data_IF_732411711391
#
_entry.id   IF_732411711391
#
_cell.length_a   1.000
_cell.length_b   1.000
_cell.length_c   1.000
_cell.angle_alpha   90.00
_cell.angle_beta   90.00
_cell.angle_gamma   90.00
#
_symmetry.space_group_name_H-M   'P 1'
#
loop_
_entity.id
_entity.type
_entity.pdbx_description
1 polymer ?
#
# COMPACT_ATOMS: atom_id res chain seq x y z
N UNK A 1 -24.16 -5.96 0.00
CA UNK A 1 -23.05 -5.26 1.37
C UNK A 1 -21.99 -4.83 0.37
N UNK A 2 -21.63 -3.54 0.04
CA UNK A 2 -20.28 -3.35 -0.41
C UNK A 2 -19.33 -3.27 0.34
N UNK A 3 -18.11 -3.35 -0.13
CA UNK A 3 -16.65 -2.78 0.37
C UNK A 3 -16.54 -1.96 -0.79
N UNK A 4 -15.97 -0.61 -0.73
CA UNK A 4 -16.29 0.26 -1.43
C UNK A 4 -14.73 1.44 -1.06
N UNK A 5 -13.99 1.50 -2.00
CA UNK A 5 -13.19 2.27 -2.20
C UNK A 5 -13.32 3.72 -3.24
N UNK A 6 -13.63 4.53 -2.28
CA UNK A 6 -13.48 6.03 -3.01
C UNK A 6 -12.83 6.67 -3.19
N UNK A 7 -12.66 7.77 -4.26
CA UNK A 7 -11.59 8.57 -4.54
C UNK A 7 -12.53 9.76 -5.21
N UNK A 8 -11.68 10.98 -5.42
CA UNK A 8 -13.03 12.05 -5.83
C UNK A 8 -12.18 13.84 -5.64
N UNK A 9 -12.61 14.35 -6.38
CA UNK A 9 -12.10 15.59 -6.56
C UNK A 9 -12.13 16.00 -5.05
N UNK A 10 -11.01 16.92 -4.57
CA UNK A 10 -11.24 17.92 -3.35
C UNK A 10 -11.90 18.91 -4.05
N UNK A 11 -12.66 19.94 -3.04
CA UNK A 11 -12.97 21.09 -2.98
C UNK A 11 -11.48 22.24 -3.47
N UNK A 12 -12.02 22.89 -4.83
CA UNK A 12 -11.45 24.03 -5.46
C UNK A 12 -10.74 24.54 -4.59
N UNK A 13 -9.43 25.11 -4.15
CA UNK A 13 -8.55 25.97 -4.01
C UNK A 13 -8.82 27.12 -4.28
N UNK A 14 -8.80 28.71 -3.45
CA UNK A 14 -9.12 29.83 -3.64
C UNK A 14 -8.47 30.41 -4.92
N UNK A 15 -8.84 30.70 -6.17
CA UNK A 15 -8.40 31.01 -7.16
C UNK A 15 -7.87 30.07 -8.55
N UNK A 16 -8.35 28.70 -8.32
CA UNK A 16 -8.60 28.07 -9.67
C UNK A 16 -9.19 28.41 -10.95
N UNK A 17 -8.06 28.49 -11.77
CA UNK A 17 -8.60 29.15 -12.87
C UNK A 17 -9.93 27.86 -13.59
N UNK A 18 -9.90 27.17 -13.85
CA UNK A 18 -10.99 25.85 -14.22
C UNK A 18 -11.95 25.14 -12.73
N UNK A 19 -12.75 25.81 -12.47
CA UNK A 19 -13.48 25.06 -12.01
C UNK A 19 -13.44 23.62 -11.96
N UNK A 20 -13.71 22.87 -10.90
CA UNK A 20 -13.99 21.15 -10.82
C UNK A 20 -14.66 21.04 -9.69
N UNK A 21 -14.57 21.45 -8.90
CA UNK A 21 -15.72 21.14 -7.47
C UNK A 21 -15.46 22.28 -6.59
N UNK A 22 -15.73 23.80 -7.09
CA UNK A 22 -16.58 24.81 -5.90
C UNK A 22 -16.88 24.39 -5.06
N UNK A 23 -16.53 24.95 -3.39
CA UNK A 23 -17.25 25.03 -2.30
C UNK A 23 -18.89 25.02 -2.45
N UNK A 24 -19.26 25.71 -3.32
CA UNK A 24 -21.14 25.94 -3.61
C UNK A 24 -21.23 24.75 -4.29
N UNK A 25 -20.71 23.93 -4.58
CA UNK A 25 -21.30 22.86 -5.30
C UNK A 25 -21.64 21.63 -4.19
N UNK A 26 -20.84 22.05 -2.62
CA UNK A 26 -20.58 21.04 -1.80
C UNK A 26 -22.53 19.71 -1.69
N UNK A 27 -23.14 20.81 -1.23
CA UNK A 27 -24.25 20.06 -0.82
C UNK A 27 -24.95 19.56 -1.90
N UNK A 28 -24.47 19.75 -3.15
CA UNK A 28 -25.72 19.07 -4.41
C UNK A 28 -24.85 18.01 -4.34
N UNK A 29 -22.95 17.78 -4.75
CA UNK A 29 -22.64 16.37 -4.42
C UNK A 29 -22.92 15.97 -3.40
N UNK A 30 -22.96 16.35 -1.85
CA UNK A 30 -22.99 15.49 -1.06
C UNK A 30 -24.46 14.94 -1.00
N UNK A 31 -25.43 15.19 -1.42
CA UNK A 31 -26.56 14.50 -1.88
C UNK A 31 -26.31 13.22 -2.80
N UNK A 32 -25.61 13.78 -4.35
CA UNK A 32 -25.40 12.52 -5.07
C UNK A 32 -24.85 11.77 -4.41
N UNK A 33 -23.42 11.81 -3.43
CA UNK A 33 -22.82 10.45 -3.06
C UNK A 33 -23.63 10.05 -2.33
N UNK A 34 -24.61 10.32 -1.20
CA UNK A 34 -24.85 9.92 -0.89
C UNK A 34 -25.95 9.23 -0.96
N UNK A 35 -26.67 9.32 -2.34
CA UNK A 35 -27.85 8.26 -3.51
C UNK A 35 -26.74 7.15 -3.77
N UNK A 36 -25.52 7.38 -4.53
CA UNK A 36 -24.53 6.77 -4.61
C UNK A 36 -24.11 5.51 -3.35
N UNK A 37 -24.03 6.20 -2.21
CA UNK A 37 -23.88 5.00 -1.05
C UNK A 37 -24.74 4.33 -0.59
N UNK A 38 -25.97 4.82 -0.91
CA UNK A 38 -27.25 4.14 -0.66
C UNK A 38 -27.57 2.98 -1.46
N UNK A 39 -27.28 3.74 -2.99
CA UNK A 39 -27.56 2.59 -4.17
C UNK A 39 -26.66 1.51 -4.22
N UNK A 40 -25.41 1.16 -3.85
CA UNK A 40 -23.99 0.49 -3.62
C UNK A 40 -24.21 -0.28 -2.57
N UNK A 41 -25.11 -0.01 -1.34
CA UNK A 41 -25.11 -0.57 -0.25
C UNK A 41 -23.93 -0.60 0.56
N UNK A 42 -23.33 0.53 0.89
CA UNK A 42 -21.79 0.68 1.48
C UNK A 42 -22.22 0.04 2.66
N UNK A 43 -21.33 -0.73 3.19
CA UNK A 43 -21.13 -1.52 4.38
C UNK A 43 -19.47 -1.02 4.93
N UNK A 44 -18.69 -0.88 4.01
CA UNK A 44 -17.15 -0.72 4.58
C UNK A 44 -17.01 0.68 3.17
N UNK A 45 -16.56 1.72 3.94
CA UNK A 45 -16.23 2.67 2.85
C UNK A 45 -14.77 2.78 3.22
N UNK A 46 -13.90 2.89 2.23
CA UNK A 46 -12.50 3.43 2.50
C UNK A 46 -12.08 5.10 1.29
N UNK A 47 -11.13 5.51 2.38
CA UNK A 47 -11.16 6.92 1.89
C UNK A 47 -9.84 7.91 2.74
N UNK A 48 -9.08 8.26 1.91
CA UNK A 48 -8.31 9.09 2.69
C UNK A 48 -8.51 10.34 3.32
N UNK A 49 -9.83 10.84 3.21
CA UNK A 49 -10.28 12.29 3.79
C UNK A 49 -9.98 13.22 3.72
N UNK A 50 -9.40 13.39 2.34
CA UNK A 50 -9.23 15.12 1.64
C UNK A 50 -10.98 15.57 1.59
N UNK A 51 -10.87 17.16 1.54
CA UNK A 51 -12.07 18.14 1.63
C UNK A 51 -12.57 18.05 0.38
N UNK A 52 -13.69 17.84 0.34
CA UNK A 52 -14.42 17.67 -0.48
C UNK A 52 -14.97 16.19 -0.64
N UNK A 53 -14.39 15.18 -1.64
CA UNK A 53 -15.18 14.08 -1.64
C UNK A 53 -15.06 13.03 -0.80
N UNK A 54 -13.86 12.61 -0.53
CA UNK A 54 -13.75 11.65 0.57
C UNK A 54 -14.23 11.75 1.91
N UNK A 55 -14.63 13.40 2.44
CA UNK A 55 -15.31 13.37 3.72
C UNK A 55 -16.61 13.65 2.84
N UNK A 56 -17.51 13.91 1.85
CA UNK A 56 -18.95 13.78 2.08
C UNK A 56 -18.63 12.22 1.89
N UNK A 57 -18.14 11.20 1.24
CA UNK A 57 -18.80 10.28 0.90
C UNK A 57 -18.35 9.16 2.43
N UNK A 58 -17.28 9.46 3.26
CA UNK A 58 -17.51 8.54 4.74
C UNK A 58 -18.39 9.24 5.49
N UNK A 59 -18.46 10.19 5.64
CA UNK A 59 -19.95 10.95 6.10
C UNK A 59 -21.25 10.46 5.48
N UNK A 60 -20.75 10.11 4.61
CA UNK A 60 -22.51 9.69 4.19
C UNK A 60 -22.21 7.81 4.45
N UNK A 61 -21.15 7.24 4.17
CA UNK A 61 -21.04 5.98 4.30
C UNK A 61 -21.41 5.38 6.22
N UNK A 62 -21.32 6.76 6.96
CA UNK A 62 -21.23 6.32 8.55
C UNK A 62 -23.16 6.63 8.46
N UNK A 63 -23.60 7.67 8.08
CA UNK A 63 -25.19 7.98 7.80
C UNK A 63 -25.91 6.69 7.58
N UNK A 64 -24.88 6.32 6.65
CA UNK A 64 -26.25 5.08 6.23
C UNK A 64 -26.08 3.34 7.02
N UNK A 65 -25.23 3.72 8.45
CA UNK A 65 -24.89 2.51 9.04
C UNK A 65 -23.55 1.79 8.67
N UNK A 66 -23.11 2.17 7.77
CA UNK A 66 -21.38 1.54 7.04
C UNK A 66 -20.12 2.00 8.29
N UNK A 67 -19.52 1.47 7.71
CA UNK A 67 -18.20 1.44 8.75
C UNK A 67 -16.99 2.03 7.89
N UNK A 68 -16.48 3.44 8.10
CA UNK A 68 -15.72 4.22 7.37
C UNK A 68 -14.17 3.80 7.88
N UNK A 69 -13.48 3.79 6.81
CA UNK A 69 -12.16 3.46 7.03
C UNK A 69 -11.37 4.62 6.62
N UNK A 70 -10.49 5.42 7.05
CA UNK A 70 -9.48 6.11 6.94
C UNK A 70 -8.03 6.17 6.55
N UNK A 71 -7.46 6.27 5.55
CA UNK A 71 -6.15 5.39 5.14
C UNK A 71 -5.48 7.14 5.27
N UNK A 72 -4.47 7.43 6.07
CA UNK A 72 -3.63 8.95 5.62
C UNK A 72 -2.11 8.64 5.25
N UNK A 73 -1.79 9.60 4.38
CA UNK A 73 -0.15 8.73 3.67
C UNK A 73 0.75 9.51 4.62
N UNK A 74 0.51 10.47 5.22
CA UNK A 74 1.07 11.32 6.64
C UNK A 74 0.31 11.29 8.02
N UNK A 75 1.41 11.73 8.91
CA UNK A 75 0.34 11.99 10.17
C UNK A 75 -1.20 13.23 9.69
N UNK A 76 -1.74 13.15 11.02
CA UNK A 76 -2.93 13.47 10.75
C UNK A 76 -3.24 15.39 10.32
N UNK A 77 -2.04 15.74 11.31
CA UNK A 77 -1.88 17.18 11.38
C UNK A 77 -0.95 17.55 9.76
N UNK A 78 -0.40 17.05 9.22
CA UNK A 78 0.32 17.47 8.13
C UNK A 78 -0.78 17.03 6.92
N UNK A 79 -1.20 16.19 6.94
CA UNK A 79 -2.64 15.70 5.99
C UNK A 79 -3.60 17.33 6.05
N UNK A 80 -3.92 17.18 7.10
CA UNK A 80 -4.73 18.32 7.47
C UNK A 80 -4.56 20.00 7.13
N UNK A 81 -3.14 20.34 6.71
CA UNK A 81 -2.65 21.34 5.97
C UNK A 81 -2.91 21.42 4.81
N UNK A 82 -2.34 20.14 4.19
CA UNK A 82 -2.48 20.10 2.46
C UNK A 82 -3.61 19.91 1.96
N UNK A 83 -4.22 19.20 2.67
CA UNK A 83 -5.61 18.45 1.45
C UNK A 83 -7.08 18.42 2.63
N UNK A 84 -7.33 19.16 3.86
CA UNK A 84 -8.59 19.43 4.79
C UNK A 84 -8.65 20.83 4.34
N UNK A 85 -7.28 21.68 5.23
CA UNK A 85 -8.14 23.29 5.92
C UNK A 85 -7.53 23.90 4.80
N UNK A 86 -7.87 23.79 3.50
CA UNK A 86 -7.57 24.91 2.22
C UNK A 86 -8.50 25.89 1.73
N UNK A 87 -9.49 25.75 2.52
CA UNK A 87 -11.04 26.81 2.24
C UNK A 87 -10.90 27.83 3.39
N UNK A 88 -10.94 28.72 3.43
CA UNK A 88 -11.01 30.01 4.41
C UNK A 88 -11.66 29.97 4.76
N UNK A 89 -12.23 29.38 6.07
CA UNK A 89 -13.93 29.94 6.84
C UNK A 89 -14.63 28.72 6.37
N UNK A 90 -14.31 27.48 6.16
CA UNK A 90 -15.02 26.58 5.91
C UNK A 90 -14.89 25.48 6.37
N UNK A 91 -15.59 24.49 6.90
CA UNK A 91 -16.00 23.82 8.41
C UNK A 91 -15.02 22.36 7.96
N UNK A 92 -14.44 22.09 6.94
CA UNK A 92 -13.73 20.85 6.78
C UNK A 92 -12.81 20.51 8.04
N UNK A 93 -12.09 21.40 8.38
CA UNK A 93 -11.19 21.30 9.54
C UNK A 93 -11.99 20.02 10.54
N UNK A 94 -13.00 20.56 11.05
CA UNK A 94 -13.96 20.73 12.34
C UNK A 94 -14.86 18.95 11.81
N UNK A 95 -15.48 19.20 10.24
CA UNK A 95 -15.57 17.65 9.97
C UNK A 95 -14.54 16.54 9.55
N UNK A 96 -13.42 16.91 9.32
CA UNK A 96 -12.40 15.78 9.37
C UNK A 96 -11.90 15.51 10.90
N UNK A 97 -11.82 16.25 11.75
CA UNK A 97 -11.45 15.93 12.97
C UNK A 97 -12.86 14.88 13.32
N UNK A 98 -13.62 14.90 13.71
CA UNK A 98 -15.28 14.38 13.52
C UNK A 98 -15.17 12.91 13.00
N UNK A 99 -14.58 13.32 11.84
CA UNK A 99 -14.36 12.05 11.03
C UNK A 99 -13.57 10.98 11.71
N UNK A 100 -12.27 11.30 11.87
CA UNK A 100 -11.22 10.23 12.42
C UNK A 100 -11.82 9.79 14.18
N UNK A 101 -12.52 11.24 14.21
CA UNK A 101 -13.18 10.27 15.83
C UNK A 101 -14.05 8.83 15.64
N UNK A 102 -15.09 8.74 14.80
CA UNK A 102 -16.24 8.46 14.28
C UNK A 102 -15.62 7.02 13.27
N UNK A 103 -14.52 6.64 12.60
CA UNK A 103 -13.85 6.07 12.07
C UNK A 103 -13.84 4.73 12.76
N UNK A 104 -14.08 3.73 11.63
CA UNK A 104 -14.11 2.48 12.15
C UNK A 104 -12.34 1.94 12.32
N UNK A 105 -11.72 1.90 11.31
CA UNK A 105 -10.16 2.40 11.59
C UNK A 105 -9.35 3.47 10.88
N UNK A 106 -8.40 4.26 11.38
CA UNK A 106 -7.76 4.90 10.58
C UNK A 106 -6.22 4.67 11.03
N UNK A 107 -5.31 4.54 9.60
CA UNK A 107 -4.33 3.74 9.29
C UNK A 107 -3.41 4.90 8.84
N UNK A 108 -2.00 5.24 9.13
CA UNK A 108 -0.88 6.47 8.97
C UNK A 108 0.35 5.80 8.45
N UNK A 109 0.37 5.66 7.07
CA UNK A 109 1.38 5.11 6.15
C UNK A 109 2.39 5.93 6.80
N UNK A 110 2.40 7.26 6.41
CA UNK A 110 4.15 7.24 6.75
C UNK A 110 4.07 8.66 8.15
N UNK A 111 5.47 8.91 8.29
CA UNK A 111 5.73 10.06 9.66
C UNK A 111 5.40 11.39 8.82
N UNK A 112 5.84 11.85 7.26
CA UNK A 112 6.64 12.62 6.74
C UNK A 112 5.22 12.74 5.94
N UNK A 113 5.32 14.03 4.83
CA UNK A 113 4.70 14.39 3.71
C UNK A 113 4.94 15.55 3.47
N UNK A 114 5.47 15.41 2.41
CA UNK A 114 5.41 16.66 1.64
C UNK A 114 4.55 17.01 0.64
N UNK A 115 4.11 18.06 0.54
CA UNK A 115 2.70 18.23 -0.05
C UNK A 115 2.96 18.11 -1.66
N UNK A 116 4.29 17.52 -1.71
CA UNK A 116 4.36 17.30 -3.55
C UNK A 116 4.53 15.87 -3.95
N UNK A 117 4.54 14.94 -2.63
CA UNK A 117 4.86 13.70 -2.97
C UNK A 117 3.76 12.68 -3.61
N UNK A 118 3.57 12.61 -4.42
CA UNK A 118 2.79 11.97 -5.69
C UNK A 118 2.96 10.56 -5.38
N UNK A 119 4.28 10.05 -5.24
CA UNK A 119 4.31 8.55 -4.75
C UNK A 119 3.08 8.30 -3.42
N UNK A 120 3.48 9.14 -2.57
CA UNK A 120 2.71 8.81 -1.27
C UNK A 120 1.14 8.72 -1.77
N UNK A 121 0.72 9.83 -2.49
CA UNK A 121 -0.58 9.78 -2.55
C UNK A 121 -1.13 8.30 -3.74
N UNK A 122 -0.36 8.32 -4.54
CA UNK A 122 -0.79 6.82 -5.43
C UNK A 122 0.02 5.98 -4.35
N UNK A 123 0.76 5.43 -3.43
CA UNK A 123 1.07 4.46 -2.47
C UNK A 123 -0.29 4.28 -1.90
N UNK A 124 -1.20 5.44 -1.08
CA UNK A 124 -1.97 5.49 -0.57
C UNK A 124 -3.36 4.60 -0.96
N UNK A 125 -3.64 5.37 -2.39
CA UNK A 125 -4.68 4.94 -3.60
C UNK A 125 -4.71 3.58 -3.08
N UNK A 126 -3.79 2.67 -3.51
CA UNK A 126 -3.50 1.32 -3.88
C UNK A 126 -3.62 0.45 -2.21
N UNK A 127 -3.04 0.98 -1.62
CA UNK A 127 -3.34 0.78 -0.37
C UNK A 127 -5.23 0.73 0.09
N UNK A 128 -5.98 1.83 -0.23
CA UNK A 128 -6.97 1.74 0.14
C UNK A 128 -7.69 0.54 -0.91
N UNK A 129 -7.61 0.67 -2.38
CA UNK A 129 -8.23 -0.05 -2.74
C UNK A 129 -7.79 -1.87 -2.60
N UNK A 130 -6.64 -2.40 -2.38
CA UNK A 130 -6.53 -3.36 -1.51
C UNK A 130 -7.09 -4.06 -0.13
N UNK A 131 -7.18 -2.90 0.54
CA UNK A 131 -8.12 -2.85 2.06
C UNK A 131 -9.71 -3.64 1.92
N UNK A 132 -10.34 -1.93 0.66
CA UNK A 132 -11.56 -2.78 0.21
C UNK A 132 -11.68 -4.17 -0.48
N UNK A 133 -10.55 -4.31 -0.75
CA UNK A 133 -10.45 -5.47 -1.87
C UNK A 133 -10.27 -6.87 -1.04
N UNK A 134 -9.72 -7.10 -0.06
CA UNK A 134 -9.45 -8.01 1.57
C UNK A 134 -10.49 -7.95 2.31
N UNK A 135 -11.65 -6.80 2.45
CA UNK A 135 -12.81 -6.68 2.89
C UNK A 135 -13.60 -7.06 2.10
N UNK A 136 -14.13 -7.00 1.05
CA UNK A 136 -14.96 -7.80 0.06
C UNK A 136 -14.63 -9.55 -0.11
N UNK A 137 -13.89 -9.67 -0.31
CA UNK A 137 -12.99 -11.14 -0.02
C UNK A 137 -13.34 -12.17 0.66
N UNK A 138 -13.25 -11.11 2.36
CA UNK A 138 -13.79 -11.98 3.48
C UNK A 138 -15.27 -12.11 3.68
N UNK A 139 -15.75 -11.61 2.83
CA UNK A 139 -17.16 -11.74 2.22
C UNK A 139 -18.21 -12.59 0.90
N UNK A 140 -16.86 -13.05 0.23
CA UNK A 140 -16.95 -14.03 -1.10
C UNK A 140 -17.58 -12.66 -1.98
N UNK A 141 -17.40 -11.33 -1.56
CA UNK A 141 -17.81 -10.47 -2.85
C UNK A 141 -16.67 -9.95 -3.18
N UNK A 142 -16.74 -8.77 -3.99
CA UNK A 142 -15.89 -8.26 -5.06
C UNK A 142 -15.66 -6.19 -4.51
N UNK A 143 -14.91 -5.91 -4.77
CA UNK A 143 -14.87 -4.69 -4.01
C UNK A 143 -15.24 -3.80 -5.34
N UNK A 144 -15.76 -2.72 -5.01
CA UNK A 144 -15.82 -1.57 -5.77
C UNK A 144 -15.45 -0.14 -5.83
N UNK A 145 -14.83 0.14 -6.67
CA UNK A 145 -14.64 1.66 -6.67
C UNK A 145 -15.64 2.70 -7.26
N UNK A 146 -15.84 3.71 -6.37
CA UNK A 146 -16.54 4.97 -6.39
C UNK A 146 -15.72 6.26 -6.64
N UNK A 147 -15.83 6.81 -7.62
CA UNK A 147 -14.84 8.00 -8.18
C UNK A 147 -16.02 8.98 -8.67
N UNK A 148 -15.28 10.24 -7.88
CA UNK A 148 -16.35 11.12 -8.44
C UNK A 148 -15.25 12.27 -9.23
N UNK A 149 -15.29 12.14 -10.48
CA UNK A 149 -14.43 13.14 -11.18
C UNK A 149 -15.03 13.38 -12.49
N UNK A 150 -14.41 14.64 -13.23
CA UNK A 150 -14.81 15.59 -14.42
C UNK A 150 -14.34 14.82 -15.45
N UNK A 151 -13.74 13.55 -15.57
CA UNK A 151 -12.89 12.77 -16.67
C UNK A 151 -11.99 13.70 -17.23
N UNK A 152 -11.72 14.68 -16.58
CA UNK A 152 -10.14 15.81 -16.97
C UNK A 152 -8.57 15.16 -16.07
N UNK A 153 -7.33 15.01 -16.87
CA UNK A 153 -6.19 14.57 -16.38
C UNK A 153 -6.63 15.49 -15.14
N UNK A 154 -5.64 14.84 -14.21
CA UNK A 154 -5.58 15.47 -12.63
C UNK A 154 -4.57 16.00 -13.20
N UNK A 155 -3.86 17.10 -11.12
CA UNK A 155 -2.77 17.96 -11.69
C UNK A 155 -1.78 16.99 -11.12
N UNK A 156 -1.66 16.26 -10.73
CA UNK A 156 -0.46 15.27 -10.35
C UNK A 156 -0.75 13.75 -9.97
N UNK A 157 0.34 12.72 -10.35
CA UNK A 157 0.28 11.42 -9.98
C UNK A 157 -0.78 11.33 -8.14
N UNK A 158 -0.94 10.25 -8.40
CA UNK A 158 -1.63 9.89 -6.58
C UNK A 158 -3.06 10.58 -6.78
N UNK A 159 -3.98 11.11 -7.88
CA UNK A 159 -4.92 11.96 -8.12
C UNK A 159 -6.07 10.73 -8.56
N UNK A 160 -6.93 11.31 -8.35
CA UNK A 160 -8.64 10.36 -8.78
C UNK A 160 -8.55 10.16 -10.21
N UNK A 161 -8.14 10.65 -11.20
CA UNK A 161 -7.43 10.23 -12.61
C UNK A 161 -6.62 8.50 -12.43
N UNK A 162 -5.17 8.42 -11.51
CA UNK A 162 -4.45 7.36 -11.50
C UNK A 162 -5.43 6.47 -10.54
N UNK A 163 -6.06 6.63 -9.46
CA UNK A 163 -6.99 6.02 -8.67
C UNK A 163 -7.55 5.54 -9.69
N UNK A 164 -8.56 5.67 -10.47
CA UNK A 164 -9.48 5.01 -11.38
C UNK A 164 -8.64 4.14 -12.83
N UNK A 165 -7.62 4.64 -13.35
CA UNK A 165 -6.87 4.05 -14.00
C UNK A 165 -6.25 2.97 -13.49
N UNK A 166 -5.44 2.81 -12.34
CA UNK A 166 -4.77 1.76 -11.54
C UNK A 166 -6.48 0.45 -11.59
N UNK A 167 -7.38 1.12 -10.74
CA UNK A 167 -8.20 0.23 -10.85
C UNK A 167 -8.76 -0.53 -11.92
N UNK A 168 -9.48 0.27 -12.98
CA UNK A 168 -9.58 -0.47 -14.55
C UNK A 168 -8.58 -1.16 -14.57
N UNK A 169 -6.94 -1.23 -14.93
CA UNK A 169 -6.02 -2.09 -14.88
C UNK A 169 -6.23 -3.00 -14.05
N UNK A 170 -6.59 -2.86 -12.83
CA UNK A 170 -6.03 -4.40 -11.82
C UNK A 170 -7.80 -4.79 -12.21
N UNK A 171 -8.57 -4.79 -12.48
CA UNK A 171 -10.23 -5.54 -13.36
C UNK A 171 -11.09 -4.97 -12.12
N UNK A 172 -10.97 -4.27 -11.13
CA UNK A 172 -11.92 -3.21 -10.11
C UNK A 172 -13.14 -3.04 -10.96
N UNK A 173 -14.65 -3.37 -10.94
CA UNK A 173 -15.42 -2.38 -11.51
C UNK A 173 -15.09 -0.79 -10.92
N UNK A 174 -15.66 0.06 -11.78
CA UNK A 174 -15.50 1.60 -11.54
C UNK A 174 -17.15 1.98 -11.58
N UNK A 175 -17.51 2.45 -10.84
CA UNK A 175 -19.14 3.38 -11.04
C UNK A 175 -18.37 4.67 -10.64
N UNK A 176 -18.49 5.48 -11.78
CA UNK A 176 -18.01 7.14 -12.06
C UNK A 176 -19.27 7.92 -12.41
N UNK A 177 -19.09 8.90 -11.35
CA UNK A 177 -20.32 10.19 -11.16
C UNK A 177 -19.67 11.20 -12.74
N UNK A 178 -19.60 11.21 -13.37
CA UNK A 178 -19.42 12.13 -14.08
C UNK A 178 -20.32 13.62 -14.08
N UNK A 179 -20.24 14.41 -14.80
CA UNK A 179 -20.34 15.77 -14.81
C UNK A 179 -21.22 16.35 -13.50
N UNK A 180 -20.03 17.56 -12.53
CA UNK A 180 -20.25 17.91 -11.65
C UNK A 180 -20.79 18.92 -11.72
N UNK A 181 -21.11 19.38 -13.06
CA UNK A 181 -21.29 20.49 -13.34
C UNK A 181 -23.27 21.61 -12.64
N UNK A 182 -23.36 22.19 -12.15
CA UNK A 182 -24.52 22.59 -11.93
C UNK A 182 -25.43 22.50 -13.29
N UNK A 183 -26.51 21.70 -13.31
CA UNK A 183 -27.44 21.55 -14.40
C UNK A 183 -27.06 20.23 -15.23
N UNK A 184 -25.54 19.80 -15.41
CA UNK A 184 -25.28 18.40 -16.15
C UNK A 184 -25.95 17.02 -15.52
N UNK A 185 -26.29 16.58 -16.49
CA UNK A 185 -27.23 15.14 -15.81
C UNK A 185 -26.21 14.23 -15.08
N UNK A 186 -27.26 14.02 -13.98
CA UNK A 186 -26.48 13.29 -12.75
C UNK A 186 -26.18 11.65 -13.68
N UNK A 187 -25.60 11.65 -14.12
CA UNK A 187 -25.30 10.06 -14.81
C UNK A 187 -24.21 9.92 -13.79
N UNK A 188 -24.44 8.50 -13.38
CA UNK A 188 -23.28 7.71 -12.72
C UNK A 188 -22.92 6.42 -13.86
N UNK A 189 -21.63 6.14 -14.47
CA UNK A 189 -21.27 5.31 -15.42
C UNK A 189 -20.86 4.19 -14.89
N UNK A 190 -21.35 2.76 -15.31
CA UNK A 190 -20.35 1.70 -14.54
C UNK A 190 -19.44 1.26 -15.86
N UNK A 191 -18.19 1.88 -15.60
CA UNK A 191 -16.78 1.49 -16.65
C UNK A 191 -16.73 -0.34 -16.49
N UNK A 192 -16.96 -1.19 -17.39
CA UNK A 192 -16.21 -2.07 -17.19
C UNK A 192 -14.54 -2.36 -16.64
N UNK A 193 -14.31 -3.46 -15.92
CA UNK A 193 -12.51 -3.52 -16.16
C UNK A 193 -11.68 -3.43 -17.53
N UNK A 194 -10.84 -3.14 -17.46
CA UNK A 194 -10.19 -3.35 -18.39
C UNK A 194 -9.16 -4.74 -19.16
N UNK A 195 -9.60 -4.81 -20.47
CA UNK A 195 -9.04 -6.70 -20.52
C UNK A 195 -7.35 -6.55 -19.89
N UNK A 196 -7.34 -7.46 -19.29
CA UNK A 196 -5.49 -8.02 -19.20
C UNK A 196 -4.87 -7.38 -20.76
N UNK A 197 -3.36 -6.84 -20.13
CA UNK A 197 -2.68 -6.49 -20.99
C UNK A 197 -2.67 -4.90 -21.87
N UNK A 198 -4.25 -4.44 -21.65
CA UNK A 198 -3.94 -3.27 -22.16
C UNK A 198 -3.34 -2.14 -21.06
N UNK A 199 -1.91 -2.12 -21.29
CA UNK A 199 -0.99 -1.09 -20.33
C UNK A 199 -1.21 0.17 -21.30
N UNK A 200 -1.21 0.78 -21.09
CA UNK A 200 -1.64 2.31 -21.42
C UNK A 200 -0.27 2.78 -20.43
N UNK A 201 0.90 2.84 -20.97
CA UNK A 201 2.16 3.28 -19.97
C UNK A 201 1.97 5.11 -20.49
N UNK A 202 0.79 6.05 -19.63
CA UNK A 202 1.18 6.93 -19.02
C UNK A 202 2.39 7.38 -18.96
N UNK A 203 3.53 7.28 -18.99
CA UNK A 203 4.90 8.07 -18.52
C UNK A 203 4.75 9.04 -18.72
N UNK A 204 4.19 10.28 -17.27
CA UNK A 204 4.57 11.50 -17.04
C UNK A 204 5.87 11.38 -16.83
N UNK A 205 6.38 12.24 -17.64
CA UNK A 205 7.90 12.35 -17.70
C UNK A 205 7.81 13.32 -16.66
N UNK A 206 7.92 13.10 -15.37
CA UNK A 206 8.75 14.15 -14.15
C UNK A 206 9.66 14.96 -14.33
N UNK A 207 9.49 16.03 -14.06
CA UNK A 207 10.58 16.91 -14.64
C UNK A 207 11.74 16.44 -13.21
N UNK A 208 13.10 16.65 -14.05
CA UNK A 208 14.36 16.14 -13.17
C UNK A 208 14.19 16.52 -11.65
N UNK A 209 13.35 16.20 -10.31
CA UNK A 209 13.50 16.20 -9.09
C UNK A 209 14.87 15.75 -8.56
N UNK A 210 15.43 16.01 -7.66
CA UNK A 210 16.65 15.06 -6.84
C UNK A 210 15.85 14.24 -6.31
N UNK A 211 16.24 12.99 -6.81
CA UNK A 211 15.55 11.45 -5.88
C UNK A 211 14.24 11.64 -6.24
N UNK A 212 13.41 10.77 -7.55
CA UNK A 212 12.05 10.55 -7.51
C UNK A 212 11.66 9.35 -6.72
N UNK A 213 10.64 9.04 -5.81
CA UNK A 213 10.11 8.25 -5.39
C UNK A 213 9.78 7.25 -5.83
N UNK A 214 9.57 5.84 -5.43
CA UNK A 214 9.35 4.94 -6.33
C UNK A 214 8.55 3.77 -5.49
N UNK A 215 7.15 3.20 -5.44
CA UNK A 215 6.70 2.05 -4.58
C UNK A 215 7.30 0.92 -5.22
N UNK A 216 7.76 0.06 -3.68
CA UNK A 216 9.10 -0.81 -4.02
C UNK A 216 8.90 -1.48 -2.64
N UNK A 217 8.94 -3.04 -2.99
CA UNK A 217 9.15 -3.89 -1.71
C UNK A 217 10.42 -3.98 -1.13
N UNK A 218 10.05 -4.14 0.20
CA UNK A 218 11.16 -4.36 0.79
C UNK A 218 11.71 -5.61 1.92
N UNK A 219 12.32 -6.36 1.81
CA UNK A 219 12.69 -7.71 2.59
C UNK A 219 13.97 -7.39 3.35
N UNK A 220 13.60 -7.33 4.41
CA UNK A 220 14.77 -7.73 5.48
C UNK A 220 14.77 -9.18 6.09
N UNK A 221 15.94 -10.01 6.11
CA UNK A 221 16.09 -11.51 6.73
C UNK A 221 17.26 -11.19 7.45
N UNK A 222 17.19 -12.50 8.61
CA UNK A 222 18.44 -12.42 9.15
C UNK A 222 18.30 -14.18 9.91
N UNK A 223 19.29 -14.35 10.30
CA UNK A 223 19.15 -16.14 10.64
C UNK A 223 19.56 -15.86 12.01
N UNK A 224 18.47 -16.97 12.69
CA UNK A 224 18.39 -16.70 14.18
C UNK A 224 19.48 -17.72 14.78
N UNK A 225 19.96 -17.08 15.49
CA UNK A 225 20.98 -17.93 16.36
C UNK A 225 22.71 -17.85 15.79
N UNK A 226 22.70 -17.07 14.57
CA UNK A 226 23.99 -16.94 13.88
C UNK A 226 25.57 -16.54 14.93
N UNK A 227 24.79 -15.66 15.58
CA UNK A 227 26.05 -15.48 17.18
C UNK A 227 26.43 -16.59 18.12
N UNK A 228 25.69 -17.69 17.41
CA UNK A 228 26.27 -18.78 18.67
C UNK A 228 27.06 -20.17 17.71
N UNK A 229 27.08 -19.79 16.24
CA UNK A 229 27.84 -20.34 15.93
C UNK A 229 29.23 -20.37 15.89
N UNK A 230 29.92 -21.21 16.15
CA UNK A 230 31.07 -22.11 16.31
C UNK A 230 32.16 -20.87 15.11
N UNK A 231 33.14 -20.24 14.83
CA UNK A 231 34.01 -19.80 14.31
C UNK A 231 34.24 -20.46 12.63
N UNK A 232 34.27 -22.26 13.51
CA UNK A 232 34.49 -22.71 12.00
C UNK A 232 33.83 -23.12 11.21
N UNK A 233 32.38 -23.06 12.34
CA UNK A 233 31.03 -23.20 11.03
C UNK A 233 30.34 -22.31 10.00
N UNK A 234 30.73 -20.91 10.68
CA UNK A 234 30.67 -19.51 9.91
C UNK A 234 30.61 -19.52 8.38
N UNK A 235 31.93 -19.72 7.87
CA UNK A 235 32.12 -19.79 6.39
C UNK A 235 31.29 -20.70 5.86
N UNK A 236 31.31 -21.49 6.59
CA UNK A 236 30.35 -22.80 5.85
C UNK A 236 28.56 -22.30 6.05
N UNK A 237 28.35 -21.90 6.66
CA UNK A 237 26.64 -21.49 7.20
C UNK A 237 26.92 -20.19 6.09
N UNK A 238 27.42 -18.98 6.25
CA UNK A 238 27.10 -17.73 5.23
C UNK A 238 27.37 -18.04 3.67
N UNK A 239 28.31 -19.27 3.66
CA UNK A 239 27.71 -19.64 1.76
C UNK A 239 26.82 -20.41 1.75
N UNK A 240 26.27 -21.35 2.41
CA UNK A 240 25.31 -21.78 2.67
C UNK A 240 23.83 -21.38 2.38
N UNK A 241 23.64 -20.15 3.39
CA UNK A 241 22.53 -19.49 3.92
C UNK A 241 22.47 -18.37 2.67
N UNK A 242 23.62 -18.02 2.03
CA UNK A 242 23.15 -17.58 0.56
C UNK A 242 23.56 -18.14 0.01
N UNK A 243 23.42 -19.45 -0.38
CA UNK A 243 23.10 -20.26 -1.62
C UNK A 243 22.00 -20.31 -1.58
N UNK A 244 21.07 -20.73 -0.30
CA UNK A 244 19.89 -20.62 -0.31
C UNK A 244 18.89 -19.57 -0.89
N UNK A 245 19.20 -18.02 -0.29
CA UNK A 245 19.14 -17.30 -0.76
C UNK A 245 19.24 -17.16 -2.26
N UNK A 246 19.91 -17.49 -3.25
CA UNK A 246 20.35 -17.10 -4.63
C UNK A 246 19.36 -18.46 -5.46
N UNK A 247 19.36 -19.10 -4.40
CA UNK A 247 18.78 -20.73 -5.28
C UNK A 247 17.05 -20.13 -5.08
N UNK A 248 16.17 -19.52 -4.30
CA UNK A 248 15.16 -19.04 -3.95
C UNK A 248 14.79 -18.03 -5.44
N UNK A 249 15.80 -17.05 -5.66
CA UNK A 249 15.53 -16.17 -6.06
C UNK A 249 15.85 -16.72 -8.09
N UNK A 250 16.35 -17.65 -8.18
CA UNK A 250 17.12 -18.60 -9.49
C UNK A 250 15.51 -19.07 -9.92
N UNK A 251 15.18 -20.47 -8.94
CA UNK A 251 13.90 -20.91 -9.03
C UNK A 251 12.77 -20.14 -9.49
N UNK A 252 12.48 -19.12 -8.76
CA UNK A 252 11.32 -18.05 -9.48
C UNK A 252 11.45 -17.43 -10.14
N UNK A 253 12.70 -17.12 -10.45
CA UNK A 253 13.44 -16.26 -11.69
C UNK A 253 13.07 -14.81 -11.55
N UNK A 254 13.45 -14.85 -9.99
CA UNK A 254 13.11 -13.40 -9.31
C UNK A 254 14.81 -12.52 -9.33
N UNK A 255 14.45 -11.30 -9.74
CA UNK A 255 15.77 -10.51 -9.87
C UNK A 255 15.52 -9.20 -8.83
N UNK A 256 15.60 -9.26 -7.71
CA UNK A 256 15.96 -7.97 -6.78
C UNK A 256 16.64 -6.82 -7.35
N UNK A 257 15.90 -5.20 -7.29
CA UNK A 257 16.81 -3.82 -7.53
C UNK A 257 17.94 -3.95 -6.95
N UNK A 258 18.01 -4.20 -5.72
CA UNK A 258 18.52 -4.47 -4.43
C UNK A 258 19.13 -5.35 -3.75
N UNK A 259 20.58 -6.00 -4.08
CA UNK A 259 21.29 -6.95 -3.02
C UNK A 259 21.87 -6.65 -2.06
N UNK A 260 21.81 -6.54 -1.04
CA UNK A 260 23.02 -6.62 -0.10
C UNK A 260 22.91 -7.37 1.16
N UNK A 261 24.06 -7.56 1.23
CA UNK A 261 24.43 -8.59 2.91
C UNK A 261 25.64 -8.39 3.76
N UNK A 262 25.23 -8.45 5.06
CA UNK A 262 26.31 -8.31 5.77
C UNK A 262 26.03 -9.73 6.67
N UNK A 263 27.03 -10.61 6.32
CA UNK A 263 27.05 -12.17 7.48
C UNK A 263 26.07 -13.01 7.18
N UNK A 264 24.96 -12.94 7.97
CA UNK A 264 23.65 -13.90 7.62
C UNK A 264 22.32 -12.36 7.56
N UNK A 265 22.30 -11.55 7.61
CA UNK A 265 21.88 -10.06 7.05
C UNK A 265 21.90 -10.25 5.64
N UNK A 266 20.30 -9.86 5.04
CA UNK A 266 19.99 -9.61 3.55
C UNK A 266 18.95 -8.33 3.75
N UNK A 267 19.32 -7.14 2.94
CA UNK A 267 18.33 -6.43 2.54
C UNK A 267 18.30 -6.56 1.14
N UNK A 268 17.09 -6.46 0.82
CA UNK A 268 16.37 -6.78 -0.96
C UNK A 268 15.69 -5.73 -0.96
N UNK A 269 15.37 -5.33 -2.40
CA UNK A 269 14.43 -4.39 -2.78
C UNK A 269 13.59 -4.95 -4.32
N UNK A 270 12.44 -5.06 -4.19
CA UNK A 270 11.98 -5.64 -5.33
C UNK A 270 11.08 -4.48 -5.87
N UNK A 271 11.04 -4.97 -7.36
CA UNK A 271 9.70 -4.39 -8.35
C UNK A 271 8.29 -4.06 -7.94
N UNK A 272 7.77 -5.31 -7.23
CA UNK A 272 7.11 -5.94 -6.77
C UNK A 272 6.58 -6.27 -5.40
N UNK A 273 5.40 -6.61 -4.55
CA UNK A 273 5.09 -7.32 -3.32
C UNK A 273 4.95 -8.69 -4.15
N UNK A 274 4.63 -8.87 -5.08
CA UNK A 274 5.01 -10.12 -5.84
C UNK A 274 5.92 -11.22 -5.35
N UNK A 275 6.87 -10.31 -6.07
CA UNK A 275 8.44 -11.11 -6.24
C UNK A 275 8.99 -11.05 -4.83
N UNK A 276 8.79 -10.24 -4.14
CA UNK A 276 9.11 -9.85 -2.94
C UNK A 276 8.38 -11.22 -1.49
N UNK A 277 6.78 -11.33 -1.95
CA UNK A 277 6.89 -12.35 -1.10
C UNK A 277 6.81 -13.59 -1.59
N UNK A 278 7.19 -13.90 -2.84
CA UNK A 278 7.37 -15.44 -3.55
C UNK A 278 8.92 -15.72 -3.13
N UNK A 279 9.75 -14.53 -3.27
CA UNK A 279 11.18 -14.73 -2.64
C UNK A 279 10.99 -15.31 -1.54
N UNK A 280 10.25 -14.13 -0.24
CA UNK A 280 10.48 -14.87 0.99
C UNK A 280 10.16 -15.96 1.70
N UNK A 281 9.06 -16.67 1.23
CA UNK A 281 8.47 -17.89 1.14
C UNK A 281 9.63 -19.19 0.55
N UNK A 282 9.97 -18.70 -0.20
CA UNK A 282 10.35 -20.03 -1.09
C UNK A 282 12.10 -20.20 -0.53
N UNK A 283 12.47 -18.81 0.30
CA UNK A 283 13.97 -18.17 0.74
C UNK A 283 13.60 -19.23 2.31
N UNK A 284 12.18 -18.99 3.02
CA UNK A 284 12.62 -19.79 4.22
C UNK A 284 12.30 -21.30 4.37
N UNK A 285 11.41 -21.68 3.08
CA UNK A 285 11.48 -23.04 3.06
C UNK A 285 12.39 -23.80 2.42
N UNK A 286 13.16 -23.28 1.77
CA UNK A 286 14.65 -23.69 1.48
C UNK A 286 16.11 -23.84 2.70
N UNK A 287 15.39 -22.39 3.83
CA UNK A 287 16.46 -22.99 4.93
C UNK A 287 16.04 -24.27 5.53
N UNK A 288 14.63 -24.35 5.96
CA UNK A 288 14.36 -25.45 6.77
C UNK A 288 14.15 -26.69 6.04
N UNK A 289 13.83 -27.00 4.40
CA UNK A 289 14.22 -28.26 3.69
C UNK A 289 15.78 -28.67 3.65
N UNK A 290 16.78 -28.04 3.67
CA UNK A 290 17.92 -28.05 3.77
C UNK A 290 18.57 -28.70 5.06
N UNK A 291 19.10 -29.64 4.88
CA UNK A 291 19.88 -30.50 5.70
C UNK A 291 21.51 -29.97 6.00
N UNK A 292 21.29 -29.24 7.08
CA UNK A 292 22.44 -28.59 7.46
C UNK A 292 23.56 -29.51 8.26
N UNK A 293 23.14 -30.34 8.78
CA UNK A 293 23.84 -31.42 9.62
C UNK A 293 24.88 -32.15 8.79
N UNK A 294 24.18 -32.47 7.67
CA UNK A 294 25.36 -33.21 6.62
C UNK A 294 26.15 -31.93 5.78
N UNK A 295 26.10 -30.56 5.69
CA UNK A 295 26.63 -29.33 5.10
C UNK A 295 27.88 -29.36 6.22
N UNK A 296 27.73 -29.80 7.51
CA UNK A 296 28.81 -29.76 8.81
C UNK A 296 28.31 -28.95 9.41
N UNK A 297 27.16 -28.50 9.35
CA UNK A 297 26.71 -27.01 10.49
C UNK A 297 25.87 -28.05 11.94
N UNK A 298 26.20 -27.99 12.70
CA UNK A 298 25.95 -28.56 14.08
C UNK A 298 24.35 -28.54 14.44
N UNK A 299 23.72 -27.20 14.28
CA UNK A 299 22.55 -26.53 14.32
C UNK A 299 21.90 -26.18 13.25
N UNK A 300 20.41 -26.35 13.39
CA UNK A 300 19.30 -26.29 11.50
C UNK A 300 19.55 -24.83 12.18
N UNK A 301 19.87 -23.68 11.07
CA UNK A 301 19.75 -22.34 11.69
C UNK A 301 17.62 -22.30 10.51
N UNK A 302 17.29 -20.89 12.01
CA UNK A 302 16.07 -21.28 11.26
C UNK A 302 16.27 -19.39 10.96
N UNK A 303 15.12 -18.72 10.33
CA UNK A 303 15.59 -17.22 9.80
C UNK A 303 13.97 -16.49 9.93
N UNK A 304 14.30 -15.00 10.68
CA UNK A 304 13.21 -14.35 10.59
C UNK A 304 13.25 -13.40 9.55
N UNK A 305 11.61 -13.13 8.83
CA UNK A 305 11.71 -12.51 7.34
C UNK A 305 10.74 -11.51 7.56
N UNK A 306 11.02 -10.30 7.81
CA UNK A 306 10.11 -8.86 7.59
C UNK A 306 10.09 -8.05 6.08
N UNK A 307 8.72 -8.11 5.91
CA UNK A 307 8.49 -7.63 4.57
C UNK A 307 7.15 -6.18 5.01
N UNK A 308 7.66 -5.49 3.67
CA UNK A 308 7.00 -4.01 3.70
C UNK A 308 6.99 -3.43 2.54
N UNK A 309 6.02 -2.84 2.41
CA UNK A 309 6.20 -1.94 1.05
C UNK A 309 6.03 -0.42 1.19
N UNK A 310 6.45 0.56 0.39
CA UNK A 310 6.20 1.81 -0.29
C UNK A 310 6.98 2.79 -1.00
N UNK A 311 6.75 4.01 -0.76
CA UNK A 311 7.71 5.17 -1.38
C UNK A 311 9.10 5.26 -0.99
N UNK A 312 9.48 4.21 -1.66
CA UNK A 312 11.74 4.68 -1.33
C UNK A 312 12.12 5.60 -2.56
N UNK A 313 13.12 6.79 -2.62
CA UNK A 313 13.76 7.28 -2.51
C UNK A 313 15.25 6.28 -3.19
N UNK A 314 15.17 6.47 -4.58
CA UNK A 314 16.11 6.11 -5.42
C UNK A 314 17.37 6.48 -5.54
N UNK A 315 18.69 6.43 -5.23
CA UNK A 315 19.66 7.07 -4.65
C UNK A 315 20.97 6.16 -5.47
N UNK A 316 22.16 6.85 -5.42
CA UNK A 316 23.01 6.19 -6.08
C UNK A 316 24.22 6.26 -4.56
N UNK A 317 24.25 4.96 -4.40
CA UNK A 317 25.74 4.92 -3.41
C UNK A 317 26.84 5.47 -3.67
N UNK A 318 27.41 6.00 -3.40
CA UNK A 318 28.71 6.48 -3.94
C UNK A 318 29.86 5.64 -3.42
N UNK A 319 29.38 5.38 -2.04
CA UNK A 319 30.27 4.17 -1.37
C UNK A 319 30.58 3.12 -2.12
N UNK A 320 29.39 2.33 -2.28
CA UNK A 320 28.62 0.93 -2.93
C UNK A 320 28.96 0.82 -4.31
N UNK A 321 29.17 2.40 -5.45
CA UNK A 321 28.86 2.20 -6.40
C UNK A 321 28.22 1.97 -7.16
N UNK A 322 26.80 1.98 -6.33
CA UNK A 322 25.84 1.47 -7.16
C UNK A 322 24.09 2.27 -6.60
N UNK A 323 23.40 1.68 -7.22
CA UNK A 323 22.23 2.14 -7.34
C UNK A 323 21.56 1.29 -6.10
N UNK A 324 20.88 2.05 -5.13
CA UNK A 324 20.26 1.83 -4.08
C UNK A 324 18.73 2.57 -3.56
N UNK A 325 17.89 2.12 -2.78
CA UNK A 325 16.75 2.54 -2.25
C UNK A 325 16.78 3.00 -0.66
N UNK A 326 16.51 3.83 -0.14
CA UNK A 326 16.57 4.34 1.25
C UNK A 326 15.08 5.05 1.65
N UNK A 327 14.86 5.19 2.92
CA UNK A 327 13.93 6.28 3.22
C UNK A 327 13.28 5.13 4.62
N UNK A 328 11.95 6.02 5.48
CA UNK A 328 11.12 5.34 6.03
C UNK A 328 10.83 4.00 6.15
N UNK A 329 10.12 3.63 4.98
CA UNK A 329 9.68 2.28 4.24
C UNK A 329 10.83 1.39 4.58
N UNK A 330 11.99 1.73 4.00
CA UNK A 330 12.81 0.60 4.53
C UNK A 330 13.51 1.02 5.85
N UNK A 331 13.82 1.81 7.14
CA UNK A 331 13.76 1.68 8.11
C UNK A 331 12.59 0.88 8.56
N UNK A 332 11.54 0.77 8.37
CA UNK A 332 10.60 0.34 9.00
C UNK A 332 10.32 -1.06 8.67
N UNK A 333 10.82 -1.70 7.91
CA UNK A 333 11.29 -2.77 7.60
C UNK A 333 12.26 -3.31 8.14
N UNK A 334 13.13 -2.92 8.75
CA UNK A 334 14.54 -3.46 9.85
C UNK A 334 14.08 -2.97 11.03
N UNK A 335 13.16 -2.52 10.82
CA UNK A 335 11.87 -2.80 12.54
C UNK A 335 11.40 -3.57 12.82
N UNK A 336 10.59 -4.48 11.62
CA UNK A 336 10.07 -4.97 11.46
C UNK A 336 10.30 -6.53 11.83
N UNK A 337 11.31 -6.93 11.08
CA UNK A 337 12.22 -8.52 10.99
C UNK A 337 12.64 -9.08 12.73
N UNK A 338 12.65 -7.80 13.27
CA UNK A 338 13.31 -8.61 14.75
C UNK A 338 12.22 -9.41 15.81
N UNK A 339 11.05 -8.39 15.39
CA UNK A 339 9.66 -8.70 15.92
C UNK A 339 9.50 -10.04 15.11
N UNK A 340 9.75 -10.51 13.99
CA UNK A 340 9.44 -11.97 13.45
C UNK A 340 9.75 -13.35 14.12
N UNK A 341 8.36 -13.91 14.51
CA UNK A 341 8.59 -14.91 14.53
C UNK A 341 9.98 -16.20 14.00
N UNK A 342 10.61 -16.77 14.69
CA UNK A 342 11.86 -17.60 13.82
C UNK A 342 10.66 -18.75 12.90
N UNK A 343 11.25 -18.82 11.83
CA UNK A 343 10.49 -19.72 10.43
C UNK A 343 9.69 -18.98 9.75
N UNK A 344 9.05 -17.81 10.08
CA UNK A 344 8.06 -17.09 10.34
C UNK A 344 8.49 -16.08 8.96
N UNK A 345 7.34 -15.66 8.07
CA UNK A 345 7.62 -14.14 7.34
C UNK A 345 6.50 -13.79 7.79
N UNK A 346 6.76 -12.12 8.08
CA UNK A 346 5.74 -11.18 8.08
C UNK A 346 5.84 -10.44 7.46
N UNK A 347 4.64 -9.75 6.87
CA UNK A 347 4.54 -8.72 6.35
C UNK A 347 3.74 -7.91 7.41
N UNK A 348 3.80 -6.15 6.89
CA UNK A 348 3.04 -5.39 6.96
C UNK A 348 1.71 -4.82 6.41
N UNK A 349 0.67 -4.31 6.94
CA UNK A 349 -0.58 -4.01 6.14
C UNK A 349 -0.32 -3.96 5.12
N UNK A 350 0.15 -2.22 4.73
CA UNK A 350 0.83 -1.65 3.34
C UNK A 350 1.27 -2.76 2.52
N UNK A 351 2.11 -3.50 3.06
CA UNK A 351 2.43 -4.94 1.62
C UNK A 351 1.44 -6.20 1.38
N UNK A 352 0.25 -6.27 2.46
CA UNK A 352 -0.53 -7.12 1.82
C UNK A 352 -1.65 -6.79 1.00
N UNK A 353 -2.33 -4.87 1.47
CA UNK A 353 -3.35 -4.69 0.94
C UNK A 353 -2.65 -4.19 -0.69
N UNK A 354 -1.47 -3.56 -0.97
CA UNK A 354 -1.05 -3.70 -2.06
C UNK A 354 -1.10 -5.02 -2.76
N UNK A 355 -0.60 -6.40 -1.94
CA UNK A 355 -0.74 -7.75 -2.94
C UNK A 355 -2.29 -7.76 -3.19
N UNK A 356 -2.87 -7.49 -2.52
CA UNK A 356 -4.69 -7.14 -2.59
C UNK A 356 -5.03 -7.11 -3.83
N UNK A 357 -4.35 -5.34 -3.69
CA UNK A 357 -4.59 -4.28 -4.96
C UNK A 357 -4.37 -5.01 -6.36
N UNK A 358 -2.84 -5.18 -6.17
CA UNK A 358 -2.25 -6.02 -7.59
C UNK A 358 -2.89 -7.71 -7.69
N UNK A 359 -4.21 -8.05 -7.14
CA UNK A 359 -4.48 -9.44 -7.20
C UNK A 359 -3.41 -10.48 -6.93
N UNK A 360 -2.24 -10.30 -6.50
CA UNK A 360 -1.16 -11.46 -6.36
C UNK A 360 -2.12 -12.73 -5.55
N UNK A 361 -1.71 -13.86 -6.13
CA UNK A 361 -2.58 -15.16 -5.96
C UNK A 361 -1.43 -16.13 -5.20
N UNK A 362 -0.03 -15.75 -5.65
CA UNK A 362 1.22 -17.04 -5.68
C UNK A 362 1.25 -17.23 -4.00
N UNK A 363 0.55 -16.36 -3.05
CA UNK A 363 0.29 -16.36 -1.68
C UNK A 363 -0.55 -16.13 -1.06
N UNK A 364 -0.88 -16.29 0.20
CA UNK A 364 -1.91 -16.07 0.64
C UNK A 364 -1.82 -15.73 2.24
N UNK A 365 -2.29 -14.55 3.02
CA UNK A 365 -1.90 -13.71 4.66
C UNK A 365 -2.62 -14.22 5.60
N UNK A 366 -2.38 -13.95 6.82
CA UNK A 366 -2.94 -14.28 7.98
C UNK A 366 -2.86 -12.97 9.30
N UNK A 367 -3.46 -12.83 9.40
CA UNK A 367 -3.11 -11.37 10.60
C UNK A 367 -2.60 -11.96 11.88
N UNK A 368 -1.75 -11.53 12.04
CA UNK A 368 -1.20 -12.03 13.27
C UNK A 368 -1.56 -11.02 14.53
N UNK A 369 -1.62 -9.83 14.39
CA UNK A 369 -2.01 -9.11 14.94
C UNK A 369 -1.40 -7.16 14.95
N UNK A 370 -1.38 -6.90 16.04
CA UNK A 370 -0.16 -5.28 16.14
C UNK A 370 1.03 -6.19 16.64
N UNK A 371 2.12 -5.30 16.28
CA UNK A 371 3.61 -5.79 16.88
C UNK A 371 4.12 -4.43 17.28
N UNK A 372 4.64 -4.17 18.22
CA UNK A 372 5.57 -3.21 18.49
C UNK A 372 7.07 -3.61 17.84
N UNK A 373 7.26 -2.51 17.23
CA UNK A 373 8.37 -2.04 16.39
C UNK A 373 9.53 -1.69 17.96
N UNK A 374 11.04 -2.33 17.61
CA UNK A 374 12.42 -1.72 17.73
C UNK A 374 12.50 -0.58 17.70
N UNK A 375 13.21 0.00 18.80
CA UNK A 375 13.51 1.62 19.03
C UNK A 375 12.73 2.31 18.79
N UNK A 376 11.30 2.48 19.44
CA UNK A 376 10.04 2.83 20.21
C UNK A 376 9.61 3.28 18.29
N UNK A 377 9.59 2.86 17.91
CA UNK A 377 9.07 3.35 16.18
C UNK A 377 7.00 2.52 16.00
N UNK A 378 6.60 2.61 17.65
CA UNK A 378 5.70 2.78 17.39
C UNK A 378 4.89 1.29 16.87
N UNK A 379 3.89 1.00 17.01
CA UNK A 379 3.41 -0.68 16.76
C UNK A 379 2.74 -0.45 14.97
N UNK A 380 2.53 -2.04 14.51
CA UNK A 380 2.56 -1.77 13.21
C UNK A 380 1.43 -3.46 13.22
N UNK A 381 0.56 -3.38 12.53
CA UNK A 381 -0.31 -4.38 12.09
C UNK A 381 -0.08 -5.50 11.37
N UNK A 382 0.47 -6.42 11.25
CA UNK A 382 1.71 -7.31 10.67
C UNK A 382 0.39 -8.53 10.67
N UNK A 383 1.01 -9.30 9.28
CA UNK A 383 0.57 -10.63 8.82
C UNK A 383 1.58 -11.60 8.69
N UNK A 384 0.80 -12.71 8.69
CA UNK A 384 1.61 -14.38 8.50
C UNK A 384 1.82 -14.06 6.51
N UNK A 385 2.79 -14.35 5.99
CA UNK A 385 2.63 -14.18 4.93
C UNK A 385 2.80 -16.55 4.42
N UNK A 386 1.73 -16.92 3.77
CA UNK A 386 1.82 -18.47 3.69
C UNK A 386 1.59 -18.87 1.66
N UNK A 387 2.52 -19.57 1.78
CA UNK A 387 2.24 -20.07 0.10
C UNK A 387 1.18 -20.51 -0.17
N UNK A 388 0.68 -20.07 -1.38
CA UNK A 388 -0.40 -20.42 -1.84
C UNK A 388 -0.74 -22.18 -2.02
N UNK A 389 -2.05 -22.48 -1.55
CA UNK A 389 -1.76 -24.43 -1.41
C UNK A 389 -2.08 -24.96 -3.06
N UNK A 390 -1.99 -25.94 -3.43
CA UNK A 390 -2.22 -26.51 -4.65
C UNK A 390 -3.59 -26.00 -4.92
N UNK A 391 -3.36 -24.99 -6.43
CA UNK A 391 -5.07 -24.89 -6.71
C UNK A 391 -5.87 -26.26 -7.20
N UNK A 392 -6.85 -26.84 -6.15
CA UNK A 392 -7.65 -27.86 -6.00
C UNK A 392 -8.79 -27.13 -7.39
#
# INVERSE_FOLDING_TARGET
MSAVFFTGHMVDRPGRAVARFPQSWVPRLAQRIATEVAACKVSEGFASAACGGDILFLEATIAGGGRAHVTLPCKADEFRKDCVDVIPGADWAARFDRLLEKAASVEILGNQYASDNAAASECCNRIMIGLAARAALARGEQALVLALWDGRPGDAMGGTESAVQFSLQQGFPVRWMQDLSPGGASETREVPPLAPGTSSAIRHETALREAPQEIRAVVFADAVGFSKLGERDVPAFVRHYLGCAMQAMQAQAIVPLVKNTWGDGLYLVFESVRDAGVFALAFRDLIVATDWQRLGISQSPSVRIGAHAGPLYRIYDAVLGQWSYVGSHVTRTARLEPSVDPGKVFASLAFVALAAAERVSEFSSSAVGRRQLIKDAGELAVFELHAAGPAG
#
